data_IF_861080570639
#
_entry.id   IF_861080570639
#
_cell.length_a   1.000
_cell.length_b   1.000
_cell.length_c   1.000
_cell.angle_alpha   90.00
_cell.angle_beta   90.00
_cell.angle_gamma   90.00
#
_symmetry.space_group_name_H-M   'P 1'
#
loop_
_entity.id
_entity.type
_entity.pdbx_description
1 polymer ?
#
# COMPACT_ATOMS: atom_id res chain seq x y z
N UNK A 1 -7.84 -15.12 19.42
CA UNK A 1 -6.50 -14.28 19.56
C UNK A 1 -6.52 -13.32 20.33
N UNK A 2 -4.71 -13.32 20.80
CA UNK A 2 -4.61 -12.41 21.81
C UNK A 2 -4.61 -10.82 20.63
N UNK A 3 -4.99 -9.88 21.33
CA UNK A 3 -5.83 -8.31 20.53
C UNK A 3 -4.08 -8.14 20.25
N UNK A 4 -2.74 -8.13 20.67
CA UNK A 4 -1.05 -8.07 20.40
C UNK A 4 -1.22 -8.35 19.29
N UNK A 5 -1.48 -10.21 19.04
CA UNK A 5 -1.02 -10.81 17.98
C UNK A 5 -1.61 -10.40 17.08
N UNK A 6 -2.88 -9.96 17.19
CA UNK A 6 -3.25 -9.31 15.91
C UNK A 6 -2.50 -8.26 15.07
N UNK A 7 -2.63 -7.05 16.01
CA UNK A 7 -1.81 -5.75 16.20
C UNK A 7 -0.06 -6.14 15.23
N UNK A 8 0.45 -7.19 16.03
CA UNK A 8 1.46 -7.17 15.50
C UNK A 8 1.74 -8.08 14.28
N UNK A 9 1.15 -9.14 13.43
CA UNK A 9 0.61 -9.49 12.35
C UNK A 9 0.08 -8.34 11.23
N UNK A 10 -0.96 -7.58 11.87
CA UNK A 10 -0.92 -6.16 11.09
C UNK A 10 0.18 -5.36 10.69
N UNK A 11 1.28 -5.41 11.83
CA UNK A 11 2.53 -4.84 11.16
C UNK A 11 3.48 -5.03 10.31
N UNK A 12 3.64 -6.55 10.77
CA UNK A 12 4.32 -7.14 9.85
C UNK A 12 3.98 -7.56 8.34
N UNK A 13 2.56 -7.33 8.42
CA UNK A 13 2.14 -7.48 6.74
C UNK A 13 2.34 -5.97 6.21
N UNK A 14 2.18 -4.79 6.92
CA UNK A 14 3.22 -3.58 6.77
C UNK A 14 4.13 -3.50 6.32
N UNK A 15 5.18 -4.38 6.83
CA UNK A 15 6.31 -4.31 6.20
C UNK A 15 7.34 -4.53 4.53
N UNK A 16 6.14 -5.61 4.25
CA UNK A 16 6.22 -5.87 3.11
C UNK A 16 6.16 -4.63 2.14
N UNK A 17 6.94 -4.44 0.89
CA UNK A 17 6.85 -3.36 0.06
C UNK A 17 6.20 -3.42 -0.86
N UNK A 18 5.15 -3.97 -0.76
CA UNK A 18 3.63 -4.13 -1.34
C UNK A 18 3.70 -3.12 -3.21
N UNK A 19 3.90 -2.44 -2.97
CA UNK A 19 3.63 -1.29 -4.04
C UNK A 19 5.42 -1.68 -5.25
N UNK A 20 6.51 -1.86 -4.30
CA UNK A 20 7.40 -2.44 -5.45
C UNK A 20 7.53 -3.69 -6.50
N UNK A 21 6.84 -4.27 -4.90
CA UNK A 21 6.68 -5.94 -5.16
C UNK A 21 6.05 -5.91 -6.68
N UNK A 22 4.69 -5.26 -6.50
CA UNK A 22 3.52 -5.41 -7.39
C UNK A 22 4.30 -4.65 -8.97
N UNK A 23 4.57 -3.31 -8.59
CA UNK A 23 4.91 -2.93 -9.70
C UNK A 23 6.47 -3.78 -11.02
N UNK A 24 6.95 -4.46 -9.43
CA UNK A 24 8.03 -5.59 -10.13
C UNK A 24 7.89 -6.51 -11.21
N UNK A 25 6.35 -7.28 -10.44
CA UNK A 25 5.93 -8.35 -10.95
C UNK A 25 5.28 -7.93 -12.53
N UNK A 26 4.55 -6.34 -12.75
CA UNK A 26 3.50 -6.14 -13.68
C UNK A 26 5.02 -5.67 -14.64
N UNK A 27 6.06 -5.18 -14.48
CA UNK A 27 7.21 -5.12 -15.49
C UNK A 27 7.32 -6.63 -16.34
N UNK A 28 7.60 -7.24 -15.06
CA UNK A 28 8.48 -8.72 -15.52
C UNK A 28 7.41 -9.35 -16.32
N UNK A 29 5.90 -9.41 -16.05
CA UNK A 29 4.86 -9.63 -16.46
C UNK A 29 4.51 -8.86 -17.98
N UNK A 30 4.65 -8.03 -17.93
CA UNK A 30 4.07 -6.61 -19.14
C UNK A 30 2.49 -6.49 -18.86
N UNK A 31 2.15 -6.61 -17.55
CA UNK A 31 0.73 -6.52 -17.02
C UNK A 31 0.52 -5.24 -16.45
N UNK A 32 -0.62 -4.44 -16.11
CA UNK A 32 -0.90 -3.72 -15.01
C UNK A 32 -1.43 -4.02 -14.00
N UNK A 33 -1.87 -5.36 -13.65
CA UNK A 33 -2.98 -5.71 -12.99
C UNK A 33 -2.71 -6.05 -11.39
N UNK A 34 -1.40 -6.27 -10.43
CA UNK A 34 -0.76 -6.20 -9.72
C UNK A 34 -0.52 -5.25 -9.01
N UNK A 35 -0.23 -3.78 -9.68
CA UNK A 35 -0.09 -2.52 -8.65
C UNK A 35 -1.70 -2.13 -8.29
N UNK A 36 -2.72 -2.48 -9.20
CA UNK A 36 -3.97 -2.80 -8.96
C UNK A 36 -4.75 -2.91 -7.76
N UNK A 37 -4.06 -4.42 -7.89
CA UNK A 37 -4.54 -5.88 -6.89
C UNK A 37 -3.77 -4.91 -5.45
N UNK A 38 -2.69 -4.25 -5.62
CA UNK A 38 -1.78 -3.97 -4.33
C UNK A 38 -2.85 -2.99 -3.44
N UNK A 39 -3.67 -1.78 -4.54
CA UNK A 39 -4.04 -0.96 -4.20
C UNK A 39 -5.70 -1.53 -3.35
N UNK A 40 -6.07 -2.76 -4.16
CA UNK A 40 -7.55 -2.98 -3.14
C UNK A 40 -7.07 -4.31 -1.99
N UNK A 41 -5.66 -4.71 -1.93
CA UNK A 41 -5.16 -4.98 -0.97
C UNK A 41 -4.67 -4.52 0.45
N UNK A 42 -4.65 -3.35 -0.04
CA UNK A 42 -4.13 -1.52 1.08
C UNK A 42 -5.72 -1.13 1.95
N UNK A 43 -6.88 -1.17 0.98
CA UNK A 43 -8.36 -1.50 1.57
C UNK A 43 -8.61 -2.13 2.22
N UNK A 44 -8.51 -4.04 2.12
CA UNK A 44 -8.95 -5.05 2.63
C UNK A 44 -8.25 -5.01 4.20
N UNK A 45 -6.28 -4.65 3.85
CA UNK A 45 -6.38 -4.64 5.07
C UNK A 45 -6.50 -3.39 6.29
N UNK A 46 -7.04 -2.06 5.62
CA UNK A 46 -7.41 -0.81 6.37
C UNK A 46 -8.71 -1.44 6.82
N UNK A 47 -9.60 -1.77 6.27
CA UNK A 47 -11.08 -2.58 6.93
C UNK A 47 -11.22 -3.38 8.06
N UNK A 48 -9.73 -4.26 7.63
CA UNK A 48 -9.72 -5.76 9.06
C UNK A 48 -8.88 -4.63 10.12
N UNK A 49 -8.40 -3.27 9.92
CA UNK A 49 -7.60 -3.29 11.16
C UNK A 49 -8.89 -2.26 11.81
N UNK A 50 -10.17 -1.73 10.47
CA UNK A 50 -11.09 -1.49 11.29
C UNK A 50 -11.85 -2.07 12.41
N UNK A 51 -12.15 -3.65 11.89
CA UNK A 51 -12.87 -4.23 12.67
C UNK A 51 -12.05 -4.29 14.23
N UNK A 52 -11.15 -4.39 14.05
CA UNK A 52 -10.24 -5.07 15.22
C UNK A 52 -9.72 -3.67 15.95
N UNK A 53 -10.06 -2.47 16.17
CA UNK A 53 -10.17 -1.29 16.35
C UNK A 53 -8.72 -0.54 16.37
N UNK A 54 -7.98 -1.06 15.27
CA UNK A 54 -6.60 -0.60 14.90
C UNK A 54 -6.38 0.30 13.56
N UNK A 55 -7.33 1.35 13.31
CA UNK A 55 -7.20 1.62 12.21
C UNK A 55 -5.63 2.99 12.56
N UNK A 56 -5.18 3.42 13.82
CA UNK A 56 -4.53 3.90 13.45
C UNK A 56 -2.92 3.59 13.28
N UNK A 57 -2.92 1.76 13.71
CA UNK A 57 -1.93 0.84 12.87
C UNK A 57 -1.83 0.57 10.98
N UNK A 58 -2.71 0.70 10.92
CA UNK A 58 -3.01 0.98 9.22
C UNK A 58 -2.54 2.17 8.26
N UNK A 59 -2.81 3.14 9.01
CA UNK A 59 -2.26 4.34 8.51
C UNK A 59 -1.05 4.50 8.52
N UNK A 60 -0.26 3.94 10.28
CA UNK A 60 0.90 3.99 10.09
C UNK A 60 1.94 3.31 9.06
N UNK A 61 1.40 1.81 8.92
CA UNK A 61 2.09 0.56 8.27
C UNK A 61 1.47 1.09 6.62
N UNK A 62 0.78 1.85 6.53
CA UNK A 62 0.96 2.18 5.03
C UNK A 62 1.32 3.50 4.28
N UNK A 63 2.19 4.64 5.69
CA UNK A 63 3.41 4.86 5.29
C UNK A 63 4.54 4.34 5.32
N UNK A 64 4.85 3.35 6.22
CA UNK A 64 5.85 1.96 6.35
C UNK A 64 5.89 1.52 5.25
N UNK A 65 4.98 0.50 4.43
CA UNK A 65 5.38 0.09 3.38
C UNK A 65 5.40 1.03 1.92
N UNK A 66 4.68 2.19 1.84
CA UNK A 66 5.39 2.96 0.97
C UNK A 66 6.72 3.35 1.05
N UNK A 67 7.61 3.94 2.42
CA UNK A 67 8.68 3.85 2.44
C UNK A 67 10.09 3.29 2.17
N UNK A 68 9.19 1.75 2.64
CA UNK A 68 9.59 1.04 2.34
C UNK A 68 10.00 0.30 0.69
N UNK A 69 8.91 0.47 0.31
CA UNK A 69 9.20 0.28 -1.60
C UNK A 69 9.67 1.14 -1.94
N UNK A 70 9.76 2.48 -1.76
CA UNK A 70 10.58 3.87 -2.08
C UNK A 70 12.16 3.32 -1.84
N UNK A 71 12.67 2.81 -0.71
CA UNK A 71 13.86 2.15 -0.74
C UNK A 71 14.19 0.86 -1.42
N UNK A 72 13.08 -0.25 -1.59
CA UNK A 72 13.77 -0.93 -2.18
C UNK A 72 14.29 -0.69 -3.74
N UNK A 73 13.21 0.51 -4.37
CA UNK A 73 13.30 1.39 -5.52
C UNK A 73 14.78 2.12 -6.31
N UNK A 74 15.01 2.30 -4.69
CA UNK A 74 16.50 3.03 -5.04
C UNK A 74 18.00 1.97 -5.32
N UNK A 75 17.51 0.99 -4.36
CA UNK A 75 18.25 -0.79 -4.65
C UNK A 75 18.60 -1.17 -5.87
N UNK A 76 17.11 -1.34 -6.63
CA UNK A 76 16.84 -2.21 -7.52
C UNK A 76 17.19 -1.98 -9.24
N UNK A 77 17.82 -1.35 -9.14
CA UNK A 77 17.75 -0.28 -10.54
C UNK A 77 16.43 0.33 -11.29
N UNK A 78 15.92 0.83 -10.41
CA UNK A 78 14.26 1.21 -11.21
C UNK A 78 14.25 2.36 -12.09
N UNK A 79 15.46 3.04 -12.73
CA UNK A 79 15.50 3.71 -14.01
C UNK A 79 15.26 2.91 -14.84
N UNK A 80 15.68 1.37 -14.94
CA UNK A 80 15.36 0.71 -16.34
C UNK A 80 13.93 0.47 -16.60
N UNK A 81 12.75 0.56 -15.70
CA UNK A 81 11.49 0.52 -15.52
C UNK A 81 10.38 1.79 -16.20
N UNK A 82 11.51 2.87 -16.53
CA UNK A 82 10.97 4.13 -17.13
C UNK A 82 10.10 3.90 -18.08
N UNK A 83 10.67 3.10 -19.30
CA UNK A 83 9.79 2.80 -20.80
C UNK A 83 8.53 2.12 -20.48
N UNK A 84 7.97 1.50 -19.33
CA UNK A 84 7.24 0.49 -19.37
C UNK A 84 5.76 1.80 -18.04
N UNK A 85 6.20 2.32 -17.14
CA UNK A 85 5.44 2.95 -17.01
C UNK A 85 5.06 3.87 -17.09
N UNK A 86 5.22 4.34 -18.53
CA UNK A 86 4.75 5.88 -19.18
C UNK A 86 2.97 6.22 -19.22
N UNK A 87 2.57 7.38 -18.94
CA UNK A 87 3.64 8.61 -19.02
C UNK A 87 4.41 9.07 -17.57
N UNK A 88 4.34 8.17 -16.68
CA UNK A 88 5.13 8.46 -15.30
C UNK A 88 6.07 7.37 -14.92
N UNK A 89 7.17 8.21 -14.30
CA UNK A 89 8.32 7.36 -13.94
C UNK A 89 7.72 6.71 -13.22
N UNK A 90 8.26 5.26 -12.95
CA UNK A 90 8.36 3.62 -11.66
C UNK A 90 8.47 4.68 -10.61
N UNK A 91 9.02 6.02 -10.22
CA UNK A 91 8.98 6.75 -9.05
C UNK A 91 7.95 7.34 -8.56
N UNK A 92 7.44 8.15 -9.80
CA UNK A 92 5.98 8.93 -9.71
C UNK A 92 4.79 8.10 -9.69
N UNK A 93 4.91 7.07 -10.50
CA UNK A 93 3.54 6.42 -10.59
C UNK A 93 3.42 5.81 -8.52
N UNK A 94 5.07 5.27 -8.04
CA UNK A 94 4.92 4.56 -6.51
C UNK A 94 4.57 5.97 -5.81
N UNK A 95 4.70 7.03 -5.82
CA UNK A 95 3.90 8.47 -5.62
C UNK A 95 2.52 8.34 -5.35
N UNK A 96 2.27 8.41 -6.81
CA UNK A 96 0.31 8.54 -7.13
C UNK A 96 0.10 6.95 -6.52
N UNK A 97 0.43 6.18 -6.41
CA UNK A 97 -0.14 4.69 -5.93
C UNK A 97 -0.01 4.74 -4.12
N UNK A 98 0.88 5.58 -3.83
CA UNK A 98 1.19 5.88 -2.31
C UNK A 98 -0.15 6.88 -2.02
N UNK A 99 -0.04 7.92 -2.80
CA UNK A 99 -1.07 9.09 -2.24
C UNK A 99 -2.68 8.55 -2.25
N UNK A 100 -2.76 7.39 -3.51
CA UNK A 100 -4.07 7.02 -3.93
C UNK A 100 -4.67 6.40 -2.75
N UNK A 101 -3.75 5.09 -2.15
CA UNK A 101 -4.16 4.49 -0.72
C UNK A 101 -4.12 5.03 0.23
N UNK A 102 -4.02 6.05 0.63
CA UNK A 102 -4.02 7.23 1.84
C UNK A 102 -4.83 8.00 1.25
N UNK A 103 -5.24 8.24 0.54
CA UNK A 103 -6.63 9.04 0.22
C UNK A 103 -7.87 8.20 0.26
N UNK A 104 -7.55 7.01 -0.27
CA UNK A 104 -9.19 5.97 -0.14
C UNK A 104 -9.01 5.33 1.55
N UNK A 105 -8.35 5.24 2.45
CA UNK A 105 -7.99 4.85 3.80
C UNK A 105 -8.72 6.23 4.48
N UNK A 106 -8.18 7.28 3.93
CA UNK A 106 -8.78 8.73 4.96
C UNK A 106 -10.65 8.50 4.06
N UNK A 107 -10.87 8.51 3.35
CA UNK A 107 -12.55 8.48 2.48
C UNK A 107 -12.88 7.67 3.70
N UNK A 108 -12.36 6.25 3.46
CA UNK A 108 -13.15 4.87 4.22
C UNK A 108 -13.02 5.59 5.90
N UNK A 109 -12.11 6.38 6.32
CA UNK A 109 -12.37 6.55 7.85
C UNK A 109 -13.50 7.71 8.00
N UNK A 110 -13.79 9.01 7.45
CA UNK A 110 -14.72 9.55 7.09
C UNK A 110 -16.19 8.97 7.02
N UNK A 111 -16.11 7.89 6.04
CA UNK A 111 -17.27 7.48 6.20
C UNK A 111 -17.75 6.21 7.41
N UNK A 112 -16.72 6.10 7.94
CA UNK A 112 -16.87 5.47 8.99
C UNK A 112 -17.38 5.90 10.68
N UNK A 113 -16.68 7.38 10.45
CA UNK A 113 -17.01 8.70 11.20
C UNK A 113 -18.85 8.48 11.15
N UNK A 114 -19.35 9.04 10.07
CA UNK A 114 -20.24 9.38 9.53
C UNK A 114 -21.67 8.45 9.85
N UNK A 115 -21.66 6.85 10.28
CA UNK A 115 -21.62 5.71 11.02
C UNK A 115 -22.29 5.47 11.81
N UNK A 116 -21.37 5.96 12.63
CA UNK A 116 -21.83 6.65 14.53
C UNK A 116 -22.68 7.17 14.98
N UNK A 117 -24.27 6.71 15.44
CA UNK A 117 -25.05 7.53 15.84
C UNK A 117 -24.41 8.44 16.97
#
# INVERSE_FOLDING_TARGET
MKKWAVRFSLLLGYTVPYLYLSMYIDLTYGTPLFYAAALIGYVILYLLAGKTHNRPAALIGTVWTAVSSYCFMQYGWTQDWEWYFKPLTATQLLIALSAAALFIQLLAIRAAEKKKP
#
